data_IF_090710306382
#
_entry.id   IF_090710306382
#
_cell.length_a   1.000
_cell.length_b   1.000
_cell.length_c   1.000
_cell.angle_alpha   90.00
_cell.angle_beta   90.00
_cell.angle_gamma   90.00
#
_symmetry.space_group_name_H-M   'P 1'
#
loop_
_entity.id
_entity.type
_entity.pdbx_description
1 polymer ?
#
# COMPACT_ATOMS: atom_id res chain seq x y z
N UNK A 1 9.19 -12.01 18.17
CA UNK A 1 9.68 -11.02 18.72
C UNK A 1 9.23 -9.48 17.82
N UNK A 2 9.63 -8.79 19.11
CA UNK A 2 8.92 -7.78 19.08
C UNK A 2 9.66 -6.79 18.09
N UNK A 3 9.55 -6.84 16.64
CA UNK A 3 10.12 -6.24 15.55
C UNK A 3 9.22 -5.26 15.15
N UNK A 4 9.29 -3.91 14.37
CA UNK A 4 8.48 -2.96 13.92
C UNK A 4 8.60 -2.85 12.51
N UNK A 5 7.55 -2.94 11.52
CA UNK A 5 7.73 -2.59 10.10
C UNK A 5 7.31 -1.14 10.23
N UNK A 6 8.06 -0.62 9.20
CA UNK A 6 7.90 0.35 8.22
C UNK A 6 6.87 0.36 7.30
N UNK A 7 5.77 1.11 7.14
CA UNK A 7 4.91 1.02 5.80
C UNK A 7 4.94 2.35 5.05
N UNK A 8 5.32 2.55 4.03
CA UNK A 8 5.77 3.97 3.52
C UNK A 8 4.76 4.57 2.33
N UNK A 9 4.69 5.68 1.95
CA UNK A 9 3.95 6.05 0.94
C UNK A 9 5.21 7.06 0.26
N UNK A 10 5.65 6.86 -0.73
CA UNK A 10 6.35 7.34 -1.71
C UNK A 10 5.83 8.33 -3.19
N UNK A 11 6.30 9.13 -3.12
CA UNK A 11 5.56 9.73 -4.63
C UNK A 11 6.94 9.16 -6.00
N UNK A 12 6.79 9.50 -7.36
CA UNK A 12 7.26 9.08 -8.00
C UNK A 12 9.00 9.35 -8.24
N UNK A 13 9.23 10.25 -7.64
CA UNK A 13 10.76 10.52 -7.77
C UNK A 13 11.06 9.98 -5.99
N UNK A 14 10.30 9.05 -5.21
CA UNK A 14 11.03 8.49 -4.08
C UNK A 14 10.88 9.71 -2.87
N UNK A 15 9.67 10.91 -2.93
CA UNK A 15 9.53 11.84 -1.64
C UNK A 15 8.83 11.00 -1.01
N UNK A 16 9.05 11.05 0.52
CA UNK A 16 8.02 10.52 1.36
C UNK A 16 7.18 11.22 1.65
N UNK A 17 5.82 10.48 1.35
CA UNK A 17 4.24 11.38 1.42
C UNK A 17 4.22 10.96 2.74
N UNK A 18 3.97 9.51 3.83
CA UNK A 18 3.40 9.27 4.39
C UNK A 18 4.30 7.92 4.80
N UNK A 19 3.72 7.86 6.27
CA UNK A 19 4.53 6.38 7.01
C UNK A 19 3.74 6.15 8.26
N UNK A 20 3.43 4.70 8.08
CA UNK A 20 2.83 3.69 9.60
C UNK A 20 4.47 2.88 10.19
N UNK A 21 4.27 2.87 11.20
CA UNK A 21 4.52 2.14 12.19
C UNK A 21 3.40 0.57 12.30
N UNK A 22 4.20 0.03 12.05
CA UNK A 22 3.07 -1.55 12.58
C UNK A 22 3.96 -2.57 13.21
N UNK A 23 3.17 -3.39 14.37
CA UNK A 23 3.82 -4.25 15.01
C UNK A 23 4.50 -5.30 14.52
N UNK A 24 5.33 -5.79 13.80
CA UNK A 24 6.31 -6.55 13.27
C UNK A 24 5.42 -7.97 12.75
N UNK A 25 4.43 -8.27 13.70
CA UNK A 25 3.32 -9.28 13.41
C UNK A 25 1.97 -8.99 13.03
N UNK A 26 1.83 -7.81 12.07
CA UNK A 26 0.81 -7.23 11.37
C UNK A 26 1.30 -7.50 10.16
N UNK A 27 -0.30 -7.38 9.47
CA UNK A 27 -0.43 -7.96 8.17
C UNK A 27 0.02 -6.36 7.16
N UNK A 28 0.93 -6.18 6.47
CA UNK A 28 1.51 -5.41 5.67
C UNK A 28 -0.12 -4.09 5.17
N UNK A 29 -1.48 -4.96 4.52
CA UNK A 29 -2.31 -4.67 4.19
C UNK A 29 -3.25 -3.48 5.30
N UNK A 30 -2.98 -3.36 6.45
CA UNK A 30 -3.22 -3.06 7.16
C UNK A 30 -2.84 -1.54 7.04
N UNK A 31 -2.06 -1.48 7.12
CA UNK A 31 -0.94 0.09 7.29
C UNK A 31 -1.56 1.03 5.89
N UNK A 32 -2.37 -0.05 4.36
CA UNK A 32 -2.52 0.86 3.47
C UNK A 32 -3.45 1.71 2.87
N UNK A 33 -4.54 1.22 3.56
CA UNK A 33 -5.77 1.95 3.83
C UNK A 33 -5.28 3.59 4.63
N UNK A 34 -4.49 3.42 5.44
CA UNK A 34 -4.64 5.23 6.16
C UNK A 34 -3.65 6.44 5.06
N UNK A 35 -3.01 5.15 4.68
CA UNK A 35 -1.78 5.97 3.90
C UNK A 35 -2.00 6.54 1.96
N UNK A 36 -3.10 5.62 1.81
CA UNK A 36 -3.79 6.30 0.28
C UNK A 36 -5.10 6.79 0.54
N UNK A 37 -5.01 7.09 1.91
CA UNK A 37 -6.35 8.07 1.96
C UNK A 37 -6.78 9.53 1.77
N UNK A 38 -7.49 10.23 1.31
CA UNK A 38 -7.16 11.43 0.46
C UNK A 38 -6.01 11.53 0.13
N UNK A 39 -5.40 11.12 -0.71
CA UNK A 39 -3.99 11.10 -1.33
C UNK A 39 -4.49 11.20 -2.89
N UNK A 40 -4.48 12.47 -3.74
CA UNK A 40 -5.00 12.18 -5.24
C UNK A 40 -3.78 11.39 -5.79
N UNK A 41 -4.01 10.24 -6.51
CA UNK A 41 -2.66 9.75 -7.34
C UNK A 41 -3.95 8.75 -8.74
N UNK A 42 -2.98 8.63 -9.92
CA UNK A 42 -3.35 8.07 -10.95
C UNK A 42 -2.99 6.41 -11.00
N UNK A 43 -1.93 5.98 -9.90
CA UNK A 43 -1.92 4.76 -10.13
C UNK A 43 -0.77 4.38 -9.11
N UNK A 44 -1.07 3.14 -8.44
CA UNK A 44 -0.46 2.74 -7.63
C UNK A 44 0.56 1.39 -7.69
N UNK A 45 1.77 2.15 -7.41
CA UNK A 45 3.11 0.88 -7.20
C UNK A 45 3.35 -0.21 -5.98
N UNK A 46 2.57 -1.06 -6.19
CA UNK A 46 3.18 -1.73 -4.46
C UNK A 46 3.92 -3.18 -4.86
N UNK A 47 4.77 -3.57 -3.96
CA UNK A 47 4.78 -5.02 -3.51
C UNK A 47 3.72 -5.93 -3.84
N UNK A 48 3.87 -7.35 -4.54
CA UNK A 48 3.17 -8.34 -4.02
C UNK A 48 2.21 -8.77 -3.11
N UNK A 49 2.95 -8.30 -1.81
CA UNK A 49 2.37 -8.94 -0.57
C UNK A 49 1.32 -7.93 -0.13
N UNK A 50 0.82 -6.82 -1.07
CA UNK A 50 -0.46 -5.88 -1.46
C UNK A 50 -1.10 -5.86 -2.01
N UNK A 51 -1.11 -7.11 -2.89
CA UNK A 51 -2.38 -7.98 -3.63
C UNK A 51 -3.06 -8.56 -2.63
N UNK A 52 -4.50 -7.36 -2.35
CA UNK A 52 -5.33 -7.68 -1.82
C UNK A 52 -6.56 -7.25 -2.27
N UNK A 53 -7.78 -7.84 -2.25
CA UNK A 53 -9.09 -7.65 -3.55
C UNK A 53 -9.22 -6.56 -2.86
N UNK A 54 -9.79 -6.16 -1.47
CA UNK A 54 -10.35 -4.94 -0.52
C UNK A 54 -9.17 -3.77 -1.47
N UNK A 55 -8.40 -3.63 -1.79
CA UNK A 55 -7.20 -2.87 -2.19
C UNK A 55 -7.43 -2.25 -3.61
N UNK A 56 -7.54 -3.75 -4.41
CA UNK A 56 -7.81 -3.30 -5.99
C UNK A 56 -9.35 -2.77 -6.70
N UNK A 57 -10.36 -3.43 -5.29
CA UNK A 57 -11.76 -2.40 -5.44
C UNK A 57 -11.57 -1.25 -4.89
N UNK A 58 -10.97 -0.45 -4.12
CA UNK A 58 -10.40 0.98 -3.45
C UNK A 58 -10.14 1.54 -4.63
N UNK A 59 -8.60 0.86 -5.35
CA UNK A 59 -8.34 1.46 -6.65
C UNK A 59 -9.28 1.56 -8.06
N UNK A 60 -9.60 0.93 -7.90
CA UNK A 60 -10.86 0.78 -9.04
C UNK A 60 -11.88 1.69 -8.98
N UNK A 61 -12.36 1.60 -7.49
CA UNK A 61 -13.45 3.05 -7.39
C UNK A 61 -13.46 4.39 -7.09
N UNK A 62 -11.48 4.52 -7.12
CA UNK A 62 -10.82 5.62 -7.46
C UNK A 62 -10.54 6.00 -8.88
N UNK A 63 -10.32 5.26 -9.55
CA UNK A 63 -10.53 5.08 -11.18
C UNK A 63 -8.26 5.31 -11.12
N UNK A 64 -7.78 4.61 -10.07
CA UNK A 64 -6.50 4.44 -10.37
C UNK A 64 -5.95 3.17 -10.74
N UNK A 65 -5.02 3.10 -11.35
CA UNK A 65 -4.26 1.91 -11.49
C UNK A 65 -3.37 0.76 -10.99
N UNK A 66 -4.08 -0.04 -10.75
CA UNK A 66 -3.54 -1.04 -9.48
C UNK A 66 -2.18 -1.58 -10.00
N UNK A 67 -1.01 -1.25 -10.09
CA UNK A 67 0.68 -1.90 -10.64
C UNK A 67 1.15 -2.79 -9.40
N UNK A 68 0.65 -3.89 -9.18
CA UNK A 68 1.09 -4.75 -8.51
C UNK A 68 1.16 -5.95 -9.25
N UNK A 69 2.15 -6.58 -8.89
CA UNK A 69 2.30 -8.30 -9.20
C UNK A 69 1.25 -9.37 -8.62
N UNK A 70 0.86 -9.96 -9.27
CA UNK A 70 -0.03 -11.17 -8.81
C UNK A 70 0.39 -11.90 -7.85
N UNK A 71 -0.33 -12.39 -6.87
CA UNK A 71 0.08 -13.22 -6.03
C UNK A 71 -0.43 -14.59 -6.45
N UNK A 72 1.13 -15.16 -7.13
CA UNK A 72 1.00 -16.39 -7.41
C UNK A 72 2.02 -17.49 -7.64
N UNK A 73 1.21 -18.79 -7.30
CA UNK A 73 2.00 -20.25 -6.76
C UNK A 73 3.83 -20.10 -7.54
#
# INVERSE_FOLDING_TARGET
GLTTKIVALVDALGNLIRFLLLPGQAHDTKGVAPLICNVPFGALLADKAFDANWLLEELDARGACAVIPPKSN
#
